data_IF_184532659014
#
_entry.id   IF_184532659014
#
_cell.length_a   1.000
_cell.length_b   1.000
_cell.length_c   1.000
_cell.angle_alpha   90.00
_cell.angle_beta   90.00
_cell.angle_gamma   90.00
#
_symmetry.space_group_name_H-M   'P 1'
#
loop_
_entity.id
_entity.type
_entity.pdbx_description
1 polymer ?
#
# COMPACT_ATOMS: atom_id res chain seq x y z
N UNK A 1 20.13 16.41 -3.49
CA UNK A 1 18.97 15.14 -3.63
C UNK A 1 18.45 15.55 -4.37
N UNK A 2 17.70 14.62 -5.23
CA UNK A 2 16.60 14.96 -6.05
C UNK A 2 15.59 14.02 -5.68
N UNK A 3 14.35 14.74 -5.62
CA UNK A 3 13.15 13.57 -5.29
C UNK A 3 12.63 12.46 -6.51
N UNK A 4 12.51 11.67 -5.86
CA UNK A 4 12.27 10.43 -6.52
C UNK A 4 10.88 10.98 -7.36
N UNK A 5 11.26 9.54 -9.27
CA UNK A 5 10.07 10.44 -9.92
C UNK A 5 9.45 9.08 -9.78
N UNK A 6 8.16 9.64 -11.05
CA UNK A 6 7.27 8.30 -10.97
C UNK A 6 7.95 6.94 -11.23
N UNK A 7 8.58 7.27 -12.80
CA UNK A 7 9.68 5.58 -13.47
C UNK A 7 10.29 5.49 -12.42
N UNK A 8 11.20 6.00 -11.34
CA UNK A 8 11.82 5.31 -10.31
C UNK A 8 11.05 4.38 -9.43
N UNK A 9 10.03 5.24 -8.87
CA UNK A 9 8.80 4.68 -7.82
C UNK A 9 7.98 3.35 -9.08
N UNK A 10 7.94 3.40 -10.38
CA UNK A 10 7.32 2.54 -10.94
C UNK A 10 8.48 0.92 -10.66
N UNK A 11 9.84 1.14 -10.68
CA UNK A 11 10.72 0.31 -10.66
C UNK A 11 10.51 -0.51 -9.76
N UNK A 12 10.75 0.19 -8.53
CA UNK A 12 10.40 0.02 -7.23
C UNK A 12 9.13 -1.05 -6.82
N UNK A 13 8.18 -0.92 -7.54
CA UNK A 13 6.78 -1.35 -7.84
C UNK A 13 6.89 -2.41 -8.25
N UNK A 14 7.76 -2.34 -9.96
CA UNK A 14 7.57 -3.98 -10.76
C UNK A 14 8.43 -4.57 -9.65
N UNK A 15 9.82 -4.53 -9.16
CA UNK A 15 10.64 -5.28 -8.13
C UNK A 15 9.63 -6.13 -7.24
N UNK A 16 8.83 -5.55 -6.53
CA UNK A 16 7.74 -6.31 -5.50
C UNK A 16 6.78 -7.41 -6.78
N UNK A 17 6.04 -6.55 -7.75
CA UNK A 17 5.18 -7.19 -8.56
C UNK A 17 5.84 -8.34 -9.09
N UNK A 18 7.24 -8.52 -9.65
CA UNK A 18 7.30 -9.63 -10.03
C UNK A 18 7.60 -10.45 -9.60
N UNK A 19 7.88 -10.77 -8.43
CA UNK A 19 7.54 -11.99 -7.07
C UNK A 19 6.57 -12.26 -6.93
N UNK A 20 5.24 -11.51 -6.96
CA UNK A 20 4.09 -12.05 -6.88
C UNK A 20 3.22 -12.19 -7.48
N UNK A 21 3.68 -11.57 -9.03
CA UNK A 21 2.48 -12.07 -9.92
C UNK A 21 2.24 -13.28 -10.34
N UNK A 22 0.70 -13.79 -10.09
CA UNK A 22 0.32 -15.02 -10.70
C UNK A 22 0.27 -15.37 -9.02
N UNK A 23 0.48 -15.39 -8.34
CA UNK A 23 0.46 -15.86 -6.81
C UNK A 23 -1.15 -15.61 -6.52
N UNK A 24 -1.78 -16.28 -5.47
CA UNK A 24 -2.89 -16.33 -4.70
C UNK A 24 -2.77 -15.26 -3.89
N UNK A 25 -3.78 -14.73 -3.16
CA UNK A 25 -3.67 -13.41 -2.25
C UNK A 25 -4.07 -14.58 -0.87
N UNK A 26 -3.80 -14.68 -0.06
CA UNK A 26 -3.65 -15.76 0.82
C UNK A 26 -2.48 -15.38 2.00
N UNK A 27 -2.52 -16.35 3.18
CA UNK A 27 -1.68 -16.61 4.16
C UNK A 27 -0.31 -16.48 3.67
N UNK A 28 0.06 -17.18 3.10
CA UNK A 28 1.30 -17.67 2.59
C UNK A 28 1.85 -16.53 1.53
N UNK A 29 1.24 -15.84 0.71
CA UNK A 29 2.21 -14.67 0.27
C UNK A 29 2.05 -14.02 1.12
N UNK A 30 1.26 -13.36 1.94
CA UNK A 30 1.87 -12.90 3.45
C UNK A 30 3.01 -13.28 4.08
N UNK A 31 2.82 -14.01 4.60
CA UNK A 31 4.60 -14.96 5.05
C UNK A 31 5.67 -14.68 4.09
N UNK A 32 5.29 -15.04 2.54
CA UNK A 32 6.21 -14.72 2.19
C UNK A 32 6.73 -13.63 1.59
N UNK A 33 6.11 -12.31 1.69
CA UNK A 33 6.10 -10.93 1.61
C UNK A 33 6.86 -10.59 2.51
N UNK A 34 6.59 -10.87 3.92
CA UNK A 34 7.07 -10.20 5.08
C UNK A 34 8.93 -11.04 5.37
N UNK A 35 9.21 -12.40 4.68
CA UNK A 35 10.29 -12.95 4.11
C UNK A 35 11.37 -12.21 3.15
N UNK A 36 10.62 -12.23 2.34
CA UNK A 36 11.79 -11.72 1.37
C UNK A 36 11.50 -9.93 0.95
N UNK A 37 10.41 -9.24 1.67
CA UNK A 37 11.15 -7.96 1.64
C UNK A 37 10.72 -7.50 3.23
N UNK A 38 11.21 -7.78 4.31
CA UNK A 38 10.83 -7.82 5.83
C UNK A 38 11.24 -6.12 6.21
N UNK A 39 10.27 -5.65 7.13
CA UNK A 39 10.30 -4.27 7.39
C UNK A 39 11.53 -3.60 7.70
N UNK A 40 12.35 -4.52 8.48
CA UNK A 40 13.36 -3.74 8.84
C UNK A 40 14.89 -3.96 7.23
N UNK A 41 14.72 -4.45 6.37
CA UNK A 41 15.46 -4.89 5.46
C UNK A 41 15.43 -3.55 4.44
N UNK A 42 16.45 -3.30 3.37
CA UNK A 42 16.65 -2.21 2.83
C UNK A 42 15.66 -2.33 1.61
N UNK A 43 15.05 -3.24 0.58
CA UNK A 43 13.60 -2.76 0.07
C UNK A 43 12.89 -2.37 0.58
N UNK A 44 12.19 -3.06 1.57
CA UNK A 44 11.40 -1.92 2.70
C UNK A 44 11.52 -0.63 2.88
N UNK A 45 12.31 -0.16 3.66
CA UNK A 45 12.89 1.35 3.98
C UNK A 45 13.28 1.81 2.49
N UNK A 46 13.51 1.20 1.86
CA UNK A 46 13.88 2.42 0.50
C UNK A 46 12.31 3.03 -0.26
N UNK A 47 11.30 2.10 -0.11
CA UNK A 47 9.99 1.99 -0.43
C UNK A 47 9.38 3.29 0.60
N UNK A 48 9.98 3.08 1.87
CA UNK A 48 9.25 4.24 2.82
C UNK A 48 9.89 5.42 2.53
N UNK A 49 10.94 5.61 2.33
CA UNK A 49 11.88 6.70 1.71
C UNK A 49 10.86 7.40 0.82
N UNK A 50 10.98 6.42 -0.51
CA UNK A 50 10.30 6.88 -1.55
C UNK A 50 9.04 7.74 -1.25
N UNK A 51 8.03 6.52 -0.81
CA UNK A 51 6.67 7.65 0.11
C UNK A 51 6.87 8.60 0.40
N UNK A 52 8.10 8.65 1.23
CA UNK A 52 8.06 10.15 2.18
C UNK A 52 8.11 11.32 1.16
N UNK A 53 9.21 10.94 0.02
CA UNK A 53 9.42 11.90 -0.77
C UNK A 53 8.64 12.53 -1.48
N UNK A 54 8.16 11.92 -2.14
CA UNK A 54 6.51 11.82 -2.89
C UNK A 54 5.51 12.46 -2.68
N UNK A 55 5.10 11.99 -1.32
CA UNK A 55 4.27 12.82 -0.78
C UNK A 55 4.54 14.49 -0.13
N UNK A 56 5.99 14.79 -0.50
CA UNK A 56 6.48 16.33 0.06
C UNK A 56 6.67 16.75 -0.89
N UNK A 57 6.53 15.86 -2.25
CA UNK A 57 6.82 16.55 -3.62
C UNK A 57 5.38 17.03 -3.97
N UNK A 58 4.31 16.08 -3.53
CA UNK A 58 3.47 17.06 -3.96
C UNK A 58 2.43 16.05 -4.88
N UNK A 59 3.23 14.18 -5.43
CA UNK A 59 2.58 13.96 -6.59
C UNK A 59 2.04 12.57 -6.10
N UNK A 60 2.35 12.31 -4.75
CA UNK A 60 1.65 11.67 -4.04
C UNK A 60 0.94 11.55 -2.90
N UNK A 61 -0.60 10.94 -3.24
CA UNK A 61 -1.33 11.38 -1.86
C UNK A 61 -2.18 12.81 -2.30
N UNK A 62 -2.49 13.06 -4.07
CA UNK A 62 -2.67 14.56 -3.74
C UNK A 62 -3.91 15.28 -3.53
N UNK A 63 -4.60 14.14 -2.94
CA UNK A 63 -6.44 14.13 -2.93
C UNK A 63 -6.39 14.42 -1.32
N UNK A 64 -7.84 14.63 -0.60
CA UNK A 64 -8.01 14.79 0.32
C UNK A 64 -9.41 14.87 0.39
N UNK A 65 -10.20 13.79 1.42
CA UNK A 65 -11.50 13.87 1.89
C UNK A 65 -11.06 13.19 2.98
N UNK A 66 -12.44 13.71 3.75
CA UNK A 66 -12.53 12.78 5.61
C UNK A 66 -11.65 12.73 6.19
N UNK A 67 -10.40 13.80 6.22
CA UNK A 67 -8.87 13.71 7.41
C UNK A 67 -8.19 12.85 6.49
N UNK A 68 -8.63 12.00 5.76
CA UNK A 68 -7.60 11.06 4.58
C UNK A 68 -7.09 11.27 3.38
N UNK A 69 -5.53 11.52 3.33
CA UNK A 69 -4.86 11.66 2.29
C UNK A 69 -4.78 10.60 1.43
N UNK A 70 -5.16 10.66 -0.11
CA UNK A 70 -5.07 9.51 -0.89
C UNK A 70 -4.93 9.87 -2.14
N UNK A 71 -4.53 9.13 -3.08
CA UNK A 71 -4.70 9.17 -4.39
C UNK A 71 -4.07 7.62 -5.42
N UNK A 72 -4.02 7.53 -6.33
CA UNK A 72 -3.80 6.03 -7.37
C UNK A 72 -2.61 7.05 -7.81
N UNK A 73 -1.86 6.06 -7.84
CA UNK A 73 -0.46 6.83 -7.91
C UNK A 73 0.41 5.40 -9.67
N UNK A 74 0.17 4.57 -9.79
CA UNK A 74 -0.03 3.83 -10.99
C UNK A 74 -1.36 3.51 -10.97
N UNK A 75 -1.55 2.93 -12.61
CA UNK A 75 -2.84 2.66 -12.86
C UNK A 75 -2.47 1.56 -13.08
N UNK A 76 -2.92 0.26 -13.41
CA UNK A 76 -2.72 -0.89 -13.55
C UNK A 76 -2.27 -1.11 -14.93
N UNK A 77 -0.91 -1.47 -15.07
CA UNK A 77 -0.04 -1.89 -16.17
C UNK A 77 0.54 -2.91 -16.27
N UNK A 78 1.12 -3.11 -17.23
CA UNK A 78 2.16 -4.55 -17.54
C UNK A 78 3.42 -4.43 -17.04
N UNK A 79 3.80 -3.30 -16.28
CA UNK A 79 5.04 -2.63 -15.55
C UNK A 79 4.98 -3.16 -14.66
N UNK A 80 4.08 -3.66 -13.79
CA UNK A 80 3.95 -3.79 -12.36
C UNK A 80 2.91 -4.97 -12.47
N UNK A 81 2.68 -5.81 -13.44
CA UNK A 81 1.71 -7.01 -13.82
C UNK A 81 0.95 -6.59 -13.54
N UNK A 82 0.25 -5.78 -13.84
CA UNK A 82 -1.73 -5.56 -13.87
C UNK A 82 -1.85 -5.28 -12.27
N UNK A 83 -1.36 -5.17 -11.40
CA UNK A 83 -1.51 -4.26 -9.92
C UNK A 83 -2.19 -2.59 -10.16
N UNK A 84 -2.91 -2.34 -9.64
CA UNK A 84 -3.05 -0.79 -9.54
C UNK A 84 -1.62 -0.70 -7.90
N UNK A 85 -1.06 0.91 -8.01
CA UNK A 85 -0.49 1.05 -6.61
C UNK A 85 -1.34 2.51 -5.83
N UNK A 86 -2.12 2.64 -5.24
CA UNK A 86 -3.15 3.62 -4.42
C UNK A 86 -2.32 3.60 -2.92
N UNK A 87 -2.09 5.01 -2.66
CA UNK A 87 -1.64 5.51 -1.57
C UNK A 87 -2.43 6.00 -0.45
N UNK A 88 -2.62 5.58 0.59
CA UNK A 88 -3.03 6.57 1.79
C UNK A 88 -2.51 6.92 2.65
N UNK A 89 -2.42 8.17 3.46
CA UNK A 89 -2.24 8.70 5.02
C UNK A 89 -3.05 8.80 5.37
N UNK A 90 -3.28 8.27 7.06
CA UNK A 90 -4.17 8.26 7.98
C UNK A 90 -3.69 8.47 9.01
N UNK A 91 -4.08 8.82 10.21
CA UNK A 91 -3.88 9.31 11.37
C UNK A 91 -4.92 8.98 12.41
N UNK A 92 -5.13 8.01 13.19
CA UNK A 92 -5.98 7.23 13.85
C UNK A 92 -7.45 7.38 13.46
N UNK A 93 -7.56 7.12 12.41
CA UNK A 93 -8.70 7.39 11.71
C UNK A 93 -9.58 6.01 11.11
N UNK A 94 -10.70 5.94 10.77
CA UNK A 94 -11.46 4.56 10.29
C UNK A 94 -11.79 5.15 9.34
N UNK A 95 -11.41 4.44 7.89
CA UNK A 95 -11.75 4.90 6.79
C UNK A 95 -13.20 4.38 6.00
N UNK A 96 -13.97 4.53 4.88
CA UNK A 96 -15.20 4.39 4.38
C UNK A 96 -14.92 2.87 4.09
N UNK A 97 -16.40 2.03 4.54
CA UNK A 97 -15.83 0.88 4.13
C UNK A 97 -16.01 0.32 2.86
N UNK A 98 -15.25 -0.35 2.12
CA UNK A 98 -15.17 -1.03 1.16
C UNK A 98 -14.77 -2.40 0.48
N UNK A 99 -14.58 -3.07 -0.59
CA UNK A 99 -14.70 -4.38 -0.79
C UNK A 99 -13.63 -4.33 -2.16
N UNK A 100 -12.78 -5.32 -1.86
CA UNK A 100 -11.78 -5.45 -3.45
C UNK A 100 -12.24 -6.85 -3.93
N UNK A 101 -12.25 -6.74 -4.87
CA UNK A 101 -12.91 -8.19 -5.78
C UNK A 101 -12.03 -8.83 -5.78
N UNK A 102 -10.68 -8.86 -6.13
CA UNK A 102 -9.66 -9.74 -6.48
C UNK A 102 -8.65 -9.46 -5.25
N UNK A 103 -8.94 -9.16 -4.01
CA UNK A 103 -7.88 -9.05 -2.92
C UNK A 103 -7.30 -7.90 -2.57
N UNK A 104 -6.41 -8.05 -1.81
CA UNK A 104 -5.54 -6.59 -1.76
C UNK A 104 -4.49 -6.82 -1.11
N UNK A 105 -3.29 -6.34 -1.14
CA UNK A 105 -1.93 -5.94 -0.86
C UNK A 105 -1.83 -4.94 0.05
N UNK A 106 -1.59 -4.62 1.60
CA UNK A 106 -1.19 -3.88 1.80
C UNK A 106 0.22 -4.24 2.38
N UNK A 107 1.37 -2.78 2.07
CA UNK A 107 2.08 -2.35 2.76
C UNK A 107 1.71 -1.28 4.04
N UNK A 108 2.37 -1.33 5.20
CA UNK A 108 2.34 -0.34 6.03
C UNK A 108 3.19 -0.02 6.90
N UNK A 109 3.35 1.11 6.71
CA UNK A 109 4.32 2.12 6.87
C UNK A 109 4.12 2.98 7.48
N UNK A 110 4.44 2.46 9.25
CA UNK A 110 4.30 3.42 10.30
C UNK A 110 4.91 5.18 10.03
N UNK A 111 4.38 6.23 10.35
CA UNK A 111 5.19 7.66 10.74
C UNK A 111 5.85 7.86 12.21
N UNK A 112 4.55 7.61 13.07
CA UNK A 112 4.50 7.13 14.42
C UNK A 112 4.72 5.75 14.78
N UNK A 113 5.56 5.48 15.81
CA UNK A 113 5.69 4.60 16.91
C UNK A 113 4.43 4.21 17.58
N UNK A 114 4.42 2.53 17.00
CA UNK A 114 2.74 1.75 17.18
C UNK A 114 1.52 2.15 16.61
N UNK A 115 1.82 3.21 15.52
CA UNK A 115 0.77 2.83 14.23
C UNK A 115 0.72 1.71 14.22
N UNK A 116 -0.48 1.08 13.71
CA UNK A 116 -1.36 -0.45 13.14
C UNK A 116 -2.22 0.18 12.26
N UNK A 117 -2.21 -0.74 10.72
CA UNK A 117 -3.48 -0.51 9.89
C UNK A 117 -3.95 -1.90 10.08
N UNK A 118 -4.89 -1.73 10.76
CA UNK A 118 -6.41 -3.15 10.85
C UNK A 118 -5.54 -3.86 11.68
N UNK A 119 -4.98 -3.38 12.97
CA UNK A 119 -4.52 -4.01 14.06
C UNK A 119 -2.84 -4.41 13.50
N UNK A 120 -2.82 -4.36 12.36
CA UNK A 120 -1.50 -4.48 12.51
C UNK A 120 -0.49 -3.69 12.04
N UNK A 121 0.75 -4.21 12.40
CA UNK A 121 2.24 -2.84 12.55
C UNK A 121 3.10 -3.27 11.08
N UNK A 122 4.01 -2.60 11.12
CA UNK A 122 4.54 -2.43 9.97
C UNK A 122 5.14 -3.54 9.11
N UNK A 123 4.90 -3.54 8.27
CA UNK A 123 5.05 -4.94 7.51
C UNK A 123 4.33 -5.18 6.30
N UNK A 124 3.61 -6.28 5.91
CA UNK A 124 2.94 -6.65 4.57
C UNK A 124 2.01 -7.23 5.23
N UNK A 125 0.58 -7.18 4.61
CA UNK A 125 -1.08 -7.76 5.45
C UNK A 125 -1.80 -8.03 3.71
N UNK A 126 -1.98 -9.43 4.25
CA UNK A 126 -2.58 -9.59 2.51
C UNK A 126 -3.94 -10.17 3.10
N UNK A 127 -4.58 -9.50 1.96
CA UNK A 127 -6.52 -10.17 2.30
C UNK A 127 -7.15 -10.92 1.24
N UNK A 128 -7.45 -11.70 0.94
CA UNK A 128 -7.98 -12.49 -0.09
C UNK A 128 -9.21 -11.91 -1.14
N UNK A 129 -9.56 -12.24 -2.05
CA UNK A 129 -10.91 -11.94 -3.26
C UNK A 129 -11.62 -11.47 -2.56
N UNK A 130 -12.61 -10.77 -2.80
CA UNK A 130 -13.94 -10.67 -1.82
C UNK A 130 -13.62 -9.97 -0.72
N UNK A 131 -12.39 -9.88 0.15
CA UNK A 131 -12.60 -9.21 1.67
C UNK A 131 -13.12 -7.91 1.44
N UNK A 132 -14.17 -7.64 2.25
CA UNK A 132 -14.70 -6.38 2.88
C UNK A 132 -14.40 -5.73 4.17
N UNK A 133 -13.84 -4.49 4.55
CA UNK A 133 -13.59 -3.62 5.43
C UNK A 133 -13.83 -2.78 5.38
N UNK A 134 -13.44 -1.73 6.70
CA UNK A 134 -13.26 -0.33 7.06
C UNK A 134 -11.72 -0.31 7.30
N UNK A 135 -11.06 0.11 6.29
CA UNK A 135 -9.65 0.59 6.68
C UNK A 135 -9.60 1.36 7.77
N UNK A 136 -8.50 0.97 8.64
CA UNK A 136 -8.38 1.95 9.96
C UNK A 136 -7.08 1.86 10.93
N UNK A 137 -6.53 2.93 10.37
CA UNK A 137 -5.04 3.36 11.30
C UNK A 137 -5.37 3.71 13.04
N UNK A 138 -4.81 3.40 14.01
CA UNK A 138 -4.79 3.11 14.69
C UNK A 138 -3.09 3.81 16.06
N UNK A 139 -3.42 4.36 16.88
CA UNK A 139 -1.95 4.48 17.30
C UNK A 139 -1.50 5.84 16.89
N UNK A 140 -1.74 6.27 15.91
CA UNK A 140 -0.70 7.45 15.59
C UNK A 140 -0.65 7.23 13.53
N UNK A 141 -0.15 8.14 13.37
CA UNK A 141 0.26 8.23 11.67
C UNK A 141 0.55 7.14 10.77
N UNK A 142 0.02 6.58 9.92
CA UNK A 142 0.62 5.76 8.98
C UNK A 142 0.54 5.68 7.32
N UNK A 143 1.47 5.47 6.90
CA UNK A 143 1.15 5.52 5.20
C UNK A 143 0.91 3.96 4.86
N UNK A 144 -0.11 3.71 4.11
CA UNK A 144 -0.20 2.38 3.92
C UNK A 144 -0.88 2.56 2.08
N UNK A 145 0.02 1.55 1.36
CA UNK A 145 0.20 1.33 0.04
C UNK A 145 -0.54 0.21 -0.51
N UNK A 146 -1.48 -0.14 -1.28
CA UNK A 146 -2.07 -0.85 -1.62
C UNK A 146 -1.37 -1.35 -3.03
N UNK A 147 -1.26 -3.07 -3.20
CA UNK A 147 -1.57 -3.62 -4.32
C UNK A 147 -2.28 -4.05 -4.84
N UNK A 148 -3.20 -3.56 -5.98
CA UNK A 148 -4.59 -3.95 -5.78
C UNK A 148 -4.59 -5.11 -7.43
N UNK A 149 -5.25 -5.74 -7.67
CA UNK A 149 -4.99 -6.96 -8.86
C UNK A 149 -6.27 -6.05 -10.04
N UNK A 150 -5.59 -5.61 -10.79
CA UNK A 150 -6.27 -5.03 -11.85
C UNK A 150 -7.10 -3.59 -11.63
N UNK A 151 -6.16 -3.26 -10.07
CA UNK A 151 -7.18 -2.10 -9.63
C UNK A 151 -8.54 -1.88 -9.23
N UNK A 152 -9.22 -3.04 -9.04
CA UNK A 152 -10.35 -3.43 -8.41
C UNK A 152 -10.60 -3.21 -7.21
N UNK A 153 -11.44 -2.01 -7.04
CA UNK A 153 -12.13 -1.43 -5.22
C UNK A 153 -13.38 -1.25 -5.78
N UNK A 154 -14.44 -1.73 -4.91
CA UNK A 154 -16.05 -1.37 -4.64
C UNK A 154 -16.33 -0.57 -3.33
N UNK A 155 -16.70 0.61 -3.53
CA UNK A 155 -17.16 1.86 -2.02
C UNK A 155 -18.33 0.81 -1.97
N UNK A 156 -18.71 0.53 -0.81
CA UNK A 156 -19.53 0.09 -0.57
C UNK A 156 -20.48 0.76 0.93
N UNK A 157 -21.92 0.10 1.76
CA UNK A 157 -22.17 0.60 2.93
C UNK A 157 -22.04 -0.27 4.48
#
# INVERSE_FOLDING_TARGET
MGNITIEEFTDLMAGITSRIAGRPLDDQLQARLNAEFPAGGAEFGRIVQACQEAIAAGWMCDREAGGIKFGRVIKPCEAIHGFSVDVVVMDSIKGPHHRHPNGEIDMIMPLDAGAQFDGVGQGWLVYPAGHAHHPTVSGGKAIVLYLLPGGAIEFTK
#
